data_IF_190100497580
#
_entry.id   IF_190100497580
#
_cell.length_a   1.000
_cell.length_b   1.000
_cell.length_c   1.000
_cell.angle_alpha   90.00
_cell.angle_beta   90.00
_cell.angle_gamma   90.00
#
_symmetry.space_group_name_H-M   'P 1'
#
loop_
_entity.id
_entity.type
_entity.pdbx_description
1 polymer ?
#
# COMPACT_ATOMS: atom_id res chain seq x y z
N UNK A 1 -37.33 -33.83 40.01
CA UNK A 1 -38.45 -32.28 38.88
C UNK A 1 -37.76 -31.56 39.33
N UNK A 2 -36.47 -30.95 37.95
CA UNK A 2 -37.01 -30.15 36.44
C UNK A 2 -36.94 -29.01 36.68
N UNK A 3 -36.21 -28.18 36.00
CA UNK A 3 -36.21 -26.62 35.53
C UNK A 3 -36.19 -26.03 36.38
N UNK A 4 -35.38 -24.80 36.28
CA UNK A 4 -34.55 -24.02 34.88
C UNK A 4 -35.24 -22.49 34.50
N UNK A 5 -34.01 -21.65 34.40
CA UNK A 5 -34.04 -20.42 33.55
C UNK A 5 -34.83 -19.09 34.29
N UNK A 6 -34.53 -18.23 34.34
CA UNK A 6 -33.77 -17.12 33.46
C UNK A 6 -32.77 -16.11 33.59
N UNK A 7 -32.05 -15.87 33.10
CA UNK A 7 -31.08 -15.16 32.04
C UNK A 7 -31.85 -14.11 31.47
N UNK A 8 -31.46 -12.99 31.60
CA UNK A 8 -31.31 -11.50 31.14
C UNK A 8 -30.37 -10.51 30.73
N UNK A 9 -29.69 -10.12 29.75
CA UNK A 9 -28.69 -9.87 29.03
C UNK A 9 -28.19 -9.14 29.67
N UNK A 10 -26.55 -9.15 29.70
CA UNK A 10 -25.70 -8.24 29.58
C UNK A 10 -25.59 -7.17 28.31
N UNK A 11 -26.39 -5.97 28.01
CA UNK A 11 -25.85 -5.42 26.98
C UNK A 11 -24.70 -5.17 26.79
N UNK A 12 -24.41 -6.17 25.24
CA UNK A 12 -22.96 -5.93 24.67
C UNK A 12 -22.89 -4.50 23.71
N UNK A 13 -22.02 -3.43 23.50
CA UNK A 13 -21.99 -2.50 23.01
C UNK A 13 -21.69 -2.67 21.76
N UNK A 14 -22.66 -2.56 20.56
CA UNK A 14 -22.13 -2.36 19.37
C UNK A 14 -21.74 -1.08 18.91
N UNK A 15 -20.21 -0.78 19.60
CA UNK A 15 -19.64 0.65 19.20
C UNK A 15 -18.23 -0.26 18.43
N UNK A 16 -17.92 -0.35 17.27
CA UNK A 16 -17.22 -1.17 16.60
C UNK A 16 -16.80 -0.92 15.36
N UNK A 17 -17.83 -0.41 14.16
CA UNK A 17 -17.68 -0.86 12.88
C UNK A 17 -17.09 0.22 11.49
N UNK A 18 -16.94 1.59 12.53
CA UNK A 18 -16.31 2.62 11.81
C UNK A 18 -14.72 2.83 11.96
N UNK A 19 -14.22 2.56 12.63
CA UNK A 19 -12.75 2.19 13.32
C UNK A 19 -11.79 1.24 12.81
N UNK A 20 -12.32 -0.24 12.44
CA UNK A 20 -12.26 -0.84 12.31
C UNK A 20 -11.67 -0.60 10.21
N UNK A 21 -12.38 0.00 9.59
CA UNK A 21 -12.51 0.26 8.28
C UNK A 21 -11.69 1.18 7.57
N UNK A 22 -11.40 2.39 8.66
CA UNK A 22 -10.45 2.95 8.64
C UNK A 22 -8.56 2.68 8.66
N UNK A 23 -8.54 1.77 10.05
CA UNK A 23 -7.45 0.60 9.98
C UNK A 23 -6.52 0.28 8.99
N UNK A 24 -7.82 -0.35 8.07
CA UNK A 24 -7.85 -2.01 7.51
C UNK A 24 -7.36 -1.03 5.82
N UNK A 25 -7.94 -0.01 5.79
CA UNK A 25 -8.22 1.54 4.58
C UNK A 25 -6.25 2.02 4.70
N UNK A 26 -6.14 2.28 6.03
CA UNK A 26 -4.54 2.68 6.12
C UNK A 26 -3.32 1.85 5.91
N UNK A 27 -3.83 0.88 6.48
CA UNK A 27 -2.75 -0.49 5.94
C UNK A 27 -2.45 -0.76 4.69
N UNK A 28 -4.14 -1.13 4.19
CA UNK A 28 -3.75 -1.09 2.71
C UNK A 28 -3.19 -0.29 2.21
N UNK A 29 -3.44 1.02 2.11
CA UNK A 29 -2.15 2.27 1.57
C UNK A 29 -0.98 2.33 1.70
N UNK A 30 -0.66 2.29 2.74
CA UNK A 30 0.62 2.30 3.55
C UNK A 30 1.58 0.56 2.68
N UNK A 31 0.80 -0.43 2.81
CA UNK A 31 1.41 -1.55 1.40
C UNK A 31 1.61 -1.05 0.15
N UNK A 32 0.90 -0.64 -0.42
CA UNK A 32 0.46 -0.04 -1.62
C UNK A 32 1.74 0.96 -2.00
N UNK A 33 1.78 2.18 -0.63
CA UNK A 33 2.59 3.19 -1.08
C UNK A 33 4.50 2.70 -1.12
N UNK A 34 4.50 1.63 -0.06
CA UNK A 34 5.61 0.97 0.34
C UNK A 34 6.52 0.31 -1.22
N UNK A 35 5.41 -0.30 -1.59
CA UNK A 35 5.86 -1.03 -2.79
C UNK A 35 6.51 0.34 -3.96
N UNK A 36 5.36 0.99 -4.13
CA UNK A 36 5.62 2.31 -5.20
C UNK A 36 6.78 3.24 -4.40
N UNK A 37 7.23 3.41 -3.30
CA UNK A 37 8.42 3.66 -3.47
C UNK A 37 9.51 3.18 -4.03
N UNK A 38 9.38 1.66 -3.42
CA UNK A 38 10.52 1.07 -3.79
C UNK A 38 10.64 0.92 -5.51
N UNK A 39 9.64 0.40 -6.06
CA UNK A 39 9.37 0.40 -7.67
C UNK A 39 10.25 1.61 -8.10
N UNK A 40 9.29 2.76 -7.51
CA UNK A 40 10.22 4.02 -8.15
C UNK A 40 11.67 4.08 -8.19
N UNK A 41 12.54 4.07 -6.84
CA UNK A 41 13.62 4.02 -6.67
C UNK A 41 14.88 3.21 -7.13
N UNK A 42 14.07 1.63 -7.31
CA UNK A 42 14.57 0.69 -8.14
C UNK A 42 14.36 0.96 -9.79
N UNK A 43 13.26 1.61 -10.24
CA UNK A 43 13.06 2.18 -11.50
C UNK A 43 13.82 2.79 -11.75
N UNK A 44 14.38 3.86 -10.99
CA UNK A 44 15.20 4.90 -11.53
C UNK A 44 16.60 4.52 -11.42
N UNK A 45 17.18 3.65 -10.28
CA UNK A 45 18.53 2.68 -10.81
C UNK A 45 18.49 2.32 -11.76
N UNK A 46 17.48 1.16 -12.39
CA UNK A 46 17.77 0.73 -13.47
C UNK A 46 18.06 1.84 -14.57
N UNK A 47 17.18 2.62 -14.75
CA UNK A 47 16.85 3.64 -15.78
C UNK A 47 18.37 4.67 -15.85
N UNK A 48 18.96 5.26 -14.78
CA UNK A 48 19.93 5.43 -14.94
C UNK A 48 21.40 4.82 -15.13
N UNK A 49 21.33 3.55 -15.16
CA UNK A 49 22.38 2.56 -15.59
C UNK A 49 22.03 1.98 -16.93
N UNK A 50 21.15 2.29 -17.39
CA UNK A 50 20.54 2.06 -18.82
C UNK A 50 20.68 3.83 -19.76
N UNK A 51 21.10 4.40 -18.84
CA UNK A 51 20.64 6.17 -19.57
C UNK A 51 19.64 5.93 -20.70
N UNK A 52 18.33 5.86 -19.99
CA UNK A 52 17.30 6.50 -20.17
C UNK A 52 16.82 7.50 -20.22
N UNK A 53 16.10 8.51 -21.40
CA UNK A 53 15.78 9.60 -20.71
C UNK A 53 14.33 9.48 -19.96
N UNK A 54 13.85 11.00 -19.74
CA UNK A 54 12.83 10.90 -18.32
C UNK A 54 11.21 9.95 -18.75
N UNK A 55 11.19 10.15 -19.91
CA UNK A 55 10.01 9.33 -20.45
C UNK A 55 9.79 8.10 -20.41
N UNK A 56 11.16 7.33 -20.49
CA UNK A 56 11.30 5.97 -20.66
C UNK A 56 11.36 5.50 -19.09
N UNK A 57 12.48 6.70 -18.36
CA UNK A 57 12.54 5.84 -16.77
C UNK A 57 11.18 6.31 -16.22
N UNK A 58 9.93 7.12 -16.21
CA UNK A 58 8.90 7.18 -15.68
C UNK A 58 8.19 5.86 -16.04
N UNK A 59 8.10 5.56 -17.28
CA UNK A 59 7.35 4.28 -17.94
C UNK A 59 7.96 2.42 -16.89
N UNK A 60 9.05 2.89 -17.06
CA UNK A 60 10.31 1.58 -16.11
C UNK A 60 9.54 1.84 -14.49
N UNK A 61 9.95 2.80 -13.93
CA UNK A 61 9.60 3.34 -12.75
C UNK A 61 7.94 2.53 -12.64
N UNK A 62 7.15 3.27 -13.19
CA UNK A 62 5.29 2.89 -13.15
C UNK A 62 5.34 1.30 -13.22
N UNK A 63 6.07 0.72 -13.93
CA UNK A 63 5.80 -0.95 -14.01
C UNK A 63 6.61 -1.14 -12.80
N UNK A 64 7.40 -1.27 -12.51
CA UNK A 64 7.77 -1.46 -11.13
C UNK A 64 7.23 -1.55 -9.83
N UNK A 65 6.86 -0.06 -9.86
CA UNK A 65 5.65 0.41 -8.69
C UNK A 65 4.75 -0.75 -8.70
N UNK A 66 3.94 -1.03 -10.26
CA UNK A 66 2.49 -1.80 -9.76
C UNK A 66 3.27 -2.97 -9.47
N UNK A 67 4.40 -3.68 -10.01
CA UNK A 67 5.09 -4.67 -9.85
C UNK A 67 5.13 -5.00 -8.02
N UNK A 68 5.63 -4.47 -7.02
CA UNK A 68 6.25 -4.15 -6.28
C UNK A 68 4.93 -4.09 -5.12
N UNK A 69 4.15 -2.84 -5.89
CA UNK A 69 3.11 -2.79 -4.90
C UNK A 69 2.32 -4.11 -4.77
N UNK A 70 1.92 -4.50 -5.57
CA UNK A 70 0.94 -5.80 -5.83
C UNK A 70 1.33 -6.86 -5.36
N UNK A 71 3.06 -6.47 -4.95
CA UNK A 71 3.84 -8.00 -4.31
C UNK A 71 3.59 -7.83 -2.54
N UNK A 72 4.02 -6.80 -2.39
CA UNK A 72 3.78 -6.29 -0.82
C UNK A 72 1.92 -6.16 -0.49
N UNK A 73 1.54 -5.72 -1.18
CA UNK A 73 -0.15 -5.78 -0.95
C UNK A 73 -0.76 -7.35 -0.79
N UNK A 74 -0.05 -8.38 -1.85
CA UNK A 74 -1.14 -9.01 -1.81
C UNK A 74 -0.32 -10.67 -1.16
N UNK A 75 0.91 -10.02 -0.60
CA UNK A 75 1.86 -11.04 0.15
C UNK A 75 0.76 -11.40 1.47
N UNK A 76 0.47 -10.71 2.32
CA UNK A 76 -0.30 -10.84 3.50
C UNK A 76 -1.35 -11.90 3.19
N UNK A 77 -2.25 -11.31 2.22
CA UNK A 77 -3.44 -12.17 1.63
C UNK A 77 -3.47 -13.52 1.64
N UNK A 78 -2.18 -13.78 0.91
CA UNK A 78 -1.82 -14.94 0.76
C UNK A 78 -1.47 -16.03 1.54
N UNK A 79 -0.56 -15.26 2.56
CA UNK A 79 0.32 -15.26 3.58
C UNK A 79 -0.98 -16.09 4.65
N UNK A 80 -2.26 -15.57 4.79
CA UNK A 80 -3.45 -15.71 5.58
C UNK A 80 -4.29 -16.92 4.96
N UNK A 81 -3.44 -17.43 3.77
CA UNK A 81 -4.44 -18.67 3.01
C UNK A 81 -5.54 -18.36 2.44
N UNK A 82 -6.05 -16.74 1.86
CA UNK A 82 -7.03 -16.99 1.25
C UNK A 82 -6.63 -17.78 -0.24
N UNK A 83 -8.15 -18.03 -1.38
CA UNK A 83 -8.01 -18.73 -2.35
C UNK A 83 -7.72 -17.76 -3.44
N UNK A 84 -6.78 -17.82 -4.06
CA UNK A 84 -5.76 -17.12 -5.09
C UNK A 84 -7.19 -16.53 -6.03
N UNK A 85 -7.78 -16.93 -6.52
CA UNK A 85 -8.98 -16.38 -7.14
C UNK A 85 -9.93 -15.76 -6.67
N UNK A 86 -9.66 -15.45 -5.21
CA UNK A 86 -10.69 -14.62 -4.48
C UNK A 86 -9.60 -13.58 -4.42
N UNK A 87 -8.82 -13.28 -4.18
CA UNK A 87 -7.53 -12.70 -4.24
C UNK A 87 -7.08 -11.49 -5.27
N UNK A 88 -7.57 -12.40 -6.44
CA UNK A 88 -7.41 -11.54 -7.71
C UNK A 88 -8.29 -10.82 -8.55
N UNK A 89 -9.42 -11.41 -7.73
CA UNK A 89 -10.60 -10.71 -8.29
C UNK A 89 -11.05 -9.15 -7.84
N UNK A 90 -11.29 -9.02 -6.51
CA UNK A 90 -11.98 -8.15 -5.87
C UNK A 90 -10.23 -7.23 -5.18
N UNK A 91 -9.31 -7.48 -4.49
CA UNK A 91 -8.19 -7.11 -3.81
C UNK A 91 -7.45 -6.27 -4.54
N UNK A 92 -6.94 -7.16 -5.75
CA UNK A 92 -6.06 -6.85 -7.00
C UNK A 92 -6.96 -5.78 -8.29
N UNK A 93 -8.58 -5.72 -8.11
CA UNK A 93 -8.66 -4.64 -8.27
C UNK A 93 -8.78 -3.03 -7.94
N UNK A 94 -9.03 -3.40 -6.32
CA UNK A 94 -8.54 -2.23 -5.54
C UNK A 94 -7.48 -1.78 -5.13
N UNK A 95 -6.18 -2.54 -5.31
CA UNK A 95 -5.09 -2.28 -5.45
C UNK A 95 -4.55 -1.25 -6.48
N UNK A 96 -5.02 -1.94 -7.95
CA UNK A 96 -4.95 -1.68 -9.00
C UNK A 96 -5.39 -0.01 -9.23
N UNK A 97 -6.39 0.68 -8.53
CA UNK A 97 -7.32 1.59 -8.75
C UNK A 97 -6.04 2.35 -7.62
N UNK A 98 -5.69 1.96 -6.33
CA UNK A 98 -4.90 2.91 -5.33
C UNK A 98 -3.40 2.89 -6.05
N UNK A 99 -2.26 2.17 -6.69
CA UNK A 99 -1.64 1.55 -7.13
C UNK A 99 -1.88 3.13 -8.48
N UNK A 100 -2.12 2.95 -9.70
CA UNK A 100 -2.40 3.73 -10.74
C UNK A 100 -3.48 5.25 -9.82
N UNK A 101 -4.03 5.63 -8.79
CA UNK A 101 -4.09 6.93 -8.21
C UNK A 101 -2.73 7.43 -7.76
N UNK A 102 -1.47 6.68 -6.70
CA UNK A 102 -0.53 7.13 -6.19
C UNK A 102 0.75 7.63 -7.59
N UNK A 103 0.50 6.61 -8.45
CA UNK A 103 1.41 7.25 -9.80
C UNK A 103 1.01 7.82 -10.52
N UNK A 104 -0.45 8.54 -10.44
CA UNK A 104 -0.53 9.53 -11.26
C UNK A 104 -0.33 10.96 -10.66
N UNK A 105 -0.71 10.59 -9.18
CA UNK A 105 -0.42 11.66 -8.24
C UNK A 105 1.10 11.80 -8.30
N UNK A 106 1.58 11.44 -8.30
CA UNK A 106 3.55 11.05 -8.12
C UNK A 106 4.18 11.50 -9.41
N UNK A 107 3.83 10.87 -10.39
CA UNK A 107 4.57 11.47 -11.68
C UNK A 107 3.70 13.02 -11.98
N UNK A 108 2.51 13.81 -11.36
CA UNK A 108 1.79 15.03 -11.39
C UNK A 108 2.75 15.63 -10.80
N UNK A 109 3.25 15.28 -9.44
CA UNK A 109 3.89 16.06 -8.57
C UNK A 109 5.23 15.92 -9.03
N UNK A 110 6.19 15.09 -9.65
CA UNK A 110 7.23 15.28 -9.74
C UNK A 110 7.30 16.53 -11.11
N UNK A 111 6.37 16.37 -11.95
CA UNK A 111 6.09 17.23 -13.00
C UNK A 111 5.78 19.03 -13.06
N UNK A 112 5.68 18.88 -11.61
CA UNK A 112 5.63 20.23 -11.03
C UNK A 112 6.50 20.83 -10.48
N UNK A 113 7.09 20.41 -9.81
CA UNK A 113 8.33 20.28 -8.90
C UNK A 113 9.76 20.77 -9.86
N UNK A 114 10.41 21.77 -10.04
CA UNK A 114 10.93 22.17 -10.54
C UNK A 114 12.79 21.52 -10.12
N UNK A 115 13.28 20.60 -11.61
CA UNK A 115 14.13 19.87 -11.02
C UNK A 115 13.66 18.41 -11.05
N UNK A 116 12.57 18.34 -10.49
CA UNK A 116 12.91 16.83 -9.55
C UNK A 116 13.17 15.73 -11.01
N UNK A 117 12.40 15.88 -12.26
CA UNK A 117 12.38 15.24 -13.65
C UNK A 117 13.53 14.77 -13.73
N UNK A 118 14.78 15.70 -13.81
CA UNK A 118 16.25 15.62 -14.59
C UNK A 118 17.22 15.30 -12.94
N UNK A 119 16.56 15.00 -11.88
CA UNK A 119 17.31 14.71 -10.69
C UNK A 119 17.58 13.51 -10.50
N UNK A 120 19.00 13.43 -9.94
CA UNK A 120 19.24 11.72 -9.95
C UNK A 120 19.47 11.38 -8.46
N UNK A 121 19.29 10.23 -8.08
CA UNK A 121 18.81 9.30 -6.97
C UNK A 121 20.13 10.08 -6.07
N UNK A 122 21.52 10.65 -6.68
CA UNK A 122 22.35 11.25 -5.74
C UNK A 122 22.09 13.04 -5.71
N UNK A 123 20.66 13.08 -5.98
CA UNK A 123 20.22 14.39 -5.63
C UNK A 123 19.30 14.73 -4.51
N UNK A 124 19.88 15.77 -3.54
CA UNK A 124 18.89 15.48 -2.68
C UNK A 124 17.41 16.48 -3.06
N UNK A 125 17.17 16.99 -3.80
CA UNK A 125 16.07 17.48 -4.36
C UNK A 125 14.85 15.94 -5.23
N UNK A 126 15.85 15.58 -5.31
CA UNK A 126 14.82 13.16 -5.94
C UNK A 126 14.08 13.10 -4.45
N UNK A 127 15.21 13.13 -3.51
CA UNK A 127 14.55 12.27 -2.37
C UNK A 127 13.54 13.06 -1.72
N UNK A 128 13.74 14.46 -1.82
CA UNK A 128 12.89 15.85 -1.22
C UNK A 128 11.06 15.44 -2.32
N UNK A 129 11.38 15.30 -3.41
CA UNK A 129 10.49 15.07 -4.21
C UNK A 129 9.53 14.25 -4.10
N UNK A 130 10.42 13.08 -4.22
CA UNK A 130 9.62 11.66 -3.64
C UNK A 130 9.23 11.79 -2.58
N UNK A 131 10.08 12.06 -1.49
CA UNK A 131 8.87 12.47 0.24
C UNK A 131 7.67 13.22 -0.73
N UNK A 132 7.40 14.59 -0.94
CA UNK A 132 6.38 14.85 -1.35
C UNK A 132 5.25 14.23 -1.62
N UNK A 133 5.96 13.87 -2.85
CA UNK A 133 4.57 12.94 -4.07
C UNK A 133 3.95 11.82 -3.59
N UNK A 134 4.99 11.32 -2.39
CA UNK A 134 4.44 10.36 -1.32
C UNK A 134 3.47 10.45 -0.35
N UNK A 135 3.44 11.57 -0.07
CA UNK A 135 2.68 12.04 1.25
C UNK A 135 1.35 12.95 0.65
N UNK A 136 1.63 13.01 -1.07
CA UNK A 136 0.45 13.52 -1.61
C UNK A 136 -0.23 12.44 -1.93
N UNK A 137 0.54 11.05 -2.75
CA UNK A 137 -0.11 10.30 -3.56
C UNK A 137 -0.85 9.28 -1.68
N UNK A 138 -0.38 9.10 -0.78
CA UNK A 138 -1.48 8.96 -0.11
C UNK A 138 -2.35 9.33 0.41
N UNK A 139 -2.38 10.73 0.35
CA UNK A 139 -3.73 11.33 0.64
C UNK A 139 -4.69 11.66 0.00
N UNK A 140 -4.02 11.24 -1.16
CA UNK A 140 -5.00 10.80 -2.51
C UNK A 140 -5.85 9.32 -2.80
N UNK A 141 -4.43 8.27 -2.40
CA UNK A 141 -5.15 7.00 -2.33
C UNK A 141 -5.80 6.14 -1.38
N UNK A 142 -5.97 6.79 0.01
CA UNK A 142 -6.08 6.74 1.13
C UNK A 142 -8.26 7.03 0.86
N UNK A 143 -8.43 8.13 0.69
CA UNK A 143 -10.03 7.73 0.38
C UNK A 143 -10.43 6.95 -0.61
N UNK A 144 -9.63 6.52 -1.85
CA UNK A 144 -9.96 5.48 -2.71
C UNK A 144 -10.05 4.24 -2.17
N UNK A 145 -8.79 4.32 -0.73
CA UNK A 145 -9.24 2.46 -0.55
C UNK A 145 -10.29 2.77 0.80
N UNK A 146 -10.74 3.43 1.41
CA UNK A 146 -11.58 3.69 2.46
C UNK A 146 -12.81 3.27 1.29
N UNK A 147 -12.63 4.19 0.27
CA UNK A 147 -14.28 3.95 -0.63
C UNK A 147 -14.37 2.41 -1.24
N UNK A 148 -13.51 2.13 -1.58
CA UNK A 148 -13.52 0.88 -2.08
C UNK A 148 -13.47 -0.39 -0.86
N UNK A 149 -13.24 -0.52 0.29
CA UNK A 149 -13.44 -1.10 0.97
C UNK A 149 -15.15 -1.08 1.44
N UNK A 150 -15.15 0.04 1.94
CA UNK A 150 -16.87 0.29 2.07
C UNK A 150 -17.53 -0.12 1.23
N UNK A 151 -17.21 0.26 -0.49
CA UNK A 151 -18.14 -1.14 -1.34
C UNK A 151 -17.86 -2.17 -1.58
N UNK A 152 -17.00 -2.63 -0.88
CA UNK A 152 -16.82 -4.09 -0.98
C UNK A 152 -17.68 -5.12 0.05
N UNK A 153 -17.89 -4.77 1.02
CA UNK A 153 -18.48 -4.98 2.07
C UNK A 153 -18.05 -5.38 2.96
N UNK A 154 -17.82 -5.22 4.36
CA UNK A 154 -17.23 -6.05 5.24
C UNK A 154 -17.72 -7.26 5.99
N UNK A 155 -18.82 -7.77 5.59
CA UNK A 155 -19.36 -8.74 5.82
C UNK A 155 -19.23 -9.58 5.06
N UNK A 156 -18.42 -9.92 3.72
CA UNK A 156 -17.74 -10.92 2.85
C UNK A 156 -16.53 -11.51 3.75
N UNK A 157 -15.70 -10.59 3.50
CA UNK A 157 -14.32 -10.84 4.80
C UNK A 157 -14.28 -11.61 6.01
N UNK A 158 -15.73 -11.02 6.93
CA UNK A 158 -15.82 -11.71 7.96
C UNK A 158 -16.10 -13.62 8.12
N UNK A 159 -17.42 -13.68 6.95
CA UNK A 159 -18.00 -14.88 6.50
C UNK A 159 -17.22 -15.84 5.56
N UNK A 160 -16.31 -15.44 4.86
CA UNK A 160 -15.60 -16.14 4.27
C UNK A 160 -14.07 -16.83 4.99
N UNK A 161 -13.83 -16.36 6.35
CA UNK A 161 -12.73 -16.60 7.17
C UNK A 161 -13.05 -18.06 8.02
N UNK A 162 -14.36 -18.89 7.36
CA UNK A 162 -14.50 -19.99 8.39
C UNK A 162 -14.46 -20.92 7.52
N UNK A 163 -13.50 -22.27 7.73
CA UNK A 163 -13.75 -23.50 7.18
C UNK A 163 -12.77 -23.37 6.48
N UNK A 164 -11.48 -23.43 6.16
CA UNK A 164 -10.41 -24.29 5.83
C UNK A 164 -9.09 -23.92 5.20
N UNK A 165 -8.80 -22.20 5.73
CA UNK A 165 -7.42 -21.82 5.26
C UNK A 165 -6.30 -22.63 6.19
N UNK A 166 -5.16 -22.99 5.48
CA UNK A 166 -4.19 -23.19 6.62
C UNK A 166 -3.31 -21.96 6.28
N UNK A 167 -2.84 -21.34 7.35
CA UNK A 167 -1.82 -19.90 7.12
C UNK A 167 -0.47 -20.82 6.94
N UNK A 168 -0.12 -19.80 5.36
CA UNK A 168 0.69 -20.23 5.04
C UNK A 168 1.80 -19.59 5.94
N UNK A 169 3.01 -20.19 6.46
CA UNK A 169 4.19 -19.44 7.04
C UNK A 169 4.77 -18.79 6.49
N UNK A 170 4.76 -17.60 5.31
CA UNK A 170 5.29 -16.12 5.42
C UNK A 170 5.44 -15.22 5.82
N UNK A 171 6.58 -14.74 6.24
CA UNK A 171 6.95 -13.94 7.19
C UNK A 171 6.10 -12.44 6.51
N UNK A 172 5.18 -12.10 6.73
CA UNK A 172 4.84 -10.42 6.36
C UNK A 172 4.75 -9.18 7.54
N UNK A 173 5.60 -8.20 6.85
CA UNK A 173 6.08 -7.18 7.70
C UNK A 173 4.94 -6.69 8.49
N UNK A 174 5.00 -6.39 9.53
CA UNK A 174 4.05 -5.46 9.82
C UNK A 174 3.49 -3.96 9.58
N UNK A 175 2.29 -3.41 9.30
CA UNK A 175 2.34 -2.23 9.02
C UNK A 175 3.23 -1.16 9.74
N UNK A 176 3.48 -0.66 10.68
CA UNK A 176 4.55 -0.16 11.59
C UNK A 176 5.81 -0.58 11.08
N UNK A 177 6.14 -1.73 10.54
CA UNK A 177 7.37 -2.03 10.40
C UNK A 177 7.43 -1.23 8.66
N UNK A 178 6.71 -1.51 7.85
CA UNK A 178 6.60 -0.76 6.46
C UNK A 178 6.79 0.81 6.93
N UNK A 179 6.13 1.23 7.43
CA UNK A 179 6.05 2.69 7.96
C UNK A 179 7.82 3.25 8.35
N UNK A 180 7.94 2.10 9.08
CA UNK A 180 9.95 2.24 9.22
C UNK A 180 10.59 2.40 8.78
N UNK A 181 10.18 1.72 7.88
CA UNK A 181 10.97 1.07 6.70
C UNK A 181 11.36 2.27 5.71
N UNK A 182 9.70 2.66 5.54
CA UNK A 182 9.89 4.14 4.23
C UNK A 182 10.55 5.09 4.73
N UNK A 183 10.01 5.28 6.25
CA UNK A 183 11.45 6.26 6.44
C UNK A 183 12.30 6.54 6.81
N UNK A 184 12.65 4.99 7.17
CA UNK A 184 14.39 4.61 7.10
C UNK A 184 15.21 5.00 5.81
N UNK A 185 14.52 4.68 4.78
CA UNK A 185 14.36 4.49 2.64
C UNK A 185 14.76 5.59 2.65
N UNK A 186 13.79 6.83 2.90
CA UNK A 186 14.10 8.04 2.41
C UNK A 186 14.83 9.17 3.28
N UNK A 187 15.21 8.52 4.48
CA UNK A 187 15.87 9.39 5.38
C UNK A 187 17.75 8.94 4.79
N UNK A 188 17.24 7.95 4.77
CA UNK A 188 18.92 7.19 4.20
C UNK A 188 19.67 7.93 2.82
N UNK A 189 18.49 7.59 1.61
CA UNK A 189 19.19 8.55 0.69
C UNK A 189 19.04 9.67 0.38
N UNK A 190 18.20 10.14 1.53
CA UNK A 190 18.78 11.95 1.43
C UNK A 190 19.94 12.43 2.37
N UNK A 191 20.23 11.32 3.24
CA UNK A 191 21.58 11.97 4.27
C UNK A 191 22.75 11.48 2.90
N UNK A 192 22.81 10.38 2.26
CA UNK A 192 23.56 9.65 1.07
C UNK A 192 23.67 10.77 0.26
N UNK A 193 22.60 11.36 -0.23
CA UNK A 193 22.73 12.55 -1.47
C UNK A 193 23.05 14.12 -0.89
N UNK A 194 22.64 14.17 0.59
CA UNK A 194 23.21 15.43 1.51
C UNK A 194 25.14 15.50 1.38
N UNK A 195 25.71 14.48 1.74
CA UNK A 195 27.25 14.24 2.63
C UNK A 195 27.90 14.35 0.97
#
# INVERSE_FOLDING_TARGET
MTAGHDEGPGGGSHAGHGGAGVSMAAAATLHCLTGCAIGEIVGMMISAGAGLGNAASIVVAVALSFVFGYTLSSLPLLAAGLPVRAVLGLVLAADTLSIATMEAVDNTVEAVVPGALNAMLSDAIFWWSLLLSLVVAYAAAFPVNRWLLARGKGHAITHGAGAGARPRRIPVPATATLAVGLVALLLGGWLGAAG
#
